data_IF_811605258258
#
_entry.id   IF_811605258258
#
_cell.length_a   1.000
_cell.length_b   1.000
_cell.length_c   1.000
_cell.angle_alpha   90.00
_cell.angle_beta   90.00
_cell.angle_gamma   90.00
#
_symmetry.space_group_name_H-M   'P 1'
#
loop_
_entity.id
_entity.type
_entity.pdbx_description
1 polymer ?
#
# COMPACT_ATOMS: atom_id res chain seq x y z
N UNK A 1 4.50 13.18 22.10
CA UNK A 1 5.23 13.70 22.48
C UNK A 1 6.53 13.02 21.32
N UNK A 2 7.83 14.21 21.10
CA UNK A 2 8.66 14.17 20.50
C UNK A 2 9.77 12.62 20.80
N UNK A 3 9.50 12.68 21.83
CA UNK A 3 10.29 10.84 22.36
C UNK A 3 9.51 9.69 21.57
N UNK A 4 8.29 9.56 21.56
CA UNK A 4 7.44 8.54 20.80
C UNK A 4 7.88 8.80 19.62
N UNK A 5 7.81 9.83 18.43
CA UNK A 5 7.88 9.93 17.76
C UNK A 5 9.26 9.22 16.94
N UNK A 6 10.37 9.80 17.48
CA UNK A 6 11.77 9.04 17.53
C UNK A 6 11.87 7.80 17.20
N UNK A 7 11.47 7.14 18.55
CA UNK A 7 11.40 6.11 18.70
C UNK A 7 10.67 4.98 17.80
N UNK A 8 9.70 5.23 17.40
CA UNK A 8 8.73 4.50 15.87
C UNK A 8 9.64 4.52 14.59
N UNK A 9 10.29 5.93 14.37
CA UNK A 9 11.07 6.60 13.85
C UNK A 9 12.32 6.02 13.43
N UNK A 10 12.88 5.91 14.70
CA UNK A 10 14.46 4.12 14.79
C UNK A 10 13.74 3.38 14.40
N UNK A 11 12.30 2.77 14.77
CA UNK A 11 12.50 1.07 14.73
C UNK A 11 11.78 1.14 13.23
N UNK A 12 11.06 1.90 12.77
CA UNK A 12 10.44 1.94 11.37
C UNK A 12 11.58 2.00 10.63
N UNK A 13 12.86 1.95 10.85
CA UNK A 13 14.39 2.60 9.63
C UNK A 13 13.79 4.17 8.74
N UNK A 14 12.95 5.09 9.42
CA UNK A 14 12.25 6.23 8.64
C UNK A 14 11.96 5.80 7.15
N UNK A 15 11.37 4.86 7.48
CA UNK A 15 10.58 3.94 5.81
C UNK A 15 9.17 3.94 6.47
N UNK A 16 8.51 4.13 5.22
CA UNK A 16 7.14 3.61 5.15
C UNK A 16 6.99 2.19 5.53
N UNK A 17 6.32 1.70 5.90
CA UNK A 17 5.87 0.30 6.37
C UNK A 17 4.78 -0.42 5.63
N UNK A 18 4.08 0.45 4.91
CA UNK A 18 3.38 -0.33 3.68
C UNK A 18 4.41 -1.34 2.91
N UNK A 19 3.08 -2.42 2.70
CA UNK A 19 4.17 -3.49 2.25
C UNK A 19 5.06 -3.09 0.50
N UNK A 20 6.34 -3.68 0.68
CA UNK A 20 6.96 -3.08 -0.72
C UNK A 20 7.49 -1.35 -1.04
N UNK A 21 6.56 -0.80 -0.16
CA UNK A 21 7.07 0.99 -0.20
C UNK A 21 8.06 1.20 0.54
N UNK A 22 9.44 1.95 -0.41
CA UNK A 22 10.51 2.41 -0.26
C UNK A 22 10.54 3.77 0.23
N UNK A 23 9.25 4.66 0.24
CA UNK A 23 9.76 5.87 0.40
C UNK A 23 9.92 6.19 2.28
N UNK A 24 10.77 7.08 2.21
CA UNK A 24 11.49 7.65 3.48
C UNK A 24 11.13 9.28 4.19
N UNK A 25 10.65 9.91 3.18
CA UNK A 25 10.36 11.09 3.23
C UNK A 25 8.58 11.57 3.05
N UNK A 26 8.64 12.62 3.98
CA UNK A 26 6.62 12.70 4.18
C UNK A 26 6.01 11.54 4.72
N UNK A 27 6.43 11.03 5.76
CA UNK A 27 6.24 10.05 6.41
C UNK A 27 5.28 10.62 7.74
N UNK A 28 4.25 9.70 8.12
CA UNK A 28 2.96 10.25 9.47
C UNK A 28 2.90 9.13 9.83
N UNK A 29 3.06 9.39 11.68
CA UNK A 29 2.77 8.01 12.36
C UNK A 29 1.30 8.08 12.48
N UNK A 30 1.16 6.39 12.15
CA UNK A 30 -0.20 6.18 11.87
C UNK A 30 -0.26 4.99 12.98
N UNK A 31 -1.45 4.82 13.49
CA UNK A 31 -2.32 3.67 14.62
C UNK A 31 -2.52 2.78 13.83
N UNK A 32 -1.86 1.24 14.47
CA UNK A 32 -2.15 0.00 13.65
C UNK A 32 -3.73 -0.48 14.25
N UNK A 33 -4.14 -0.37 15.11
CA UNK A 33 -5.70 -0.13 15.82
C UNK A 33 -5.98 1.52 15.86
N UNK A 34 -7.31 1.65 15.48
CA UNK A 34 -7.94 2.96 15.30
C UNK A 34 -7.56 3.53 16.31
N UNK A 35 -7.53 5.05 17.00
CA UNK A 35 -7.95 5.72 17.96
C UNK A 35 -9.54 5.02 18.42
N UNK A 36 -10.41 5.83 17.65
CA UNK A 36 -11.82 5.00 17.68
C UNK A 36 -12.12 3.79 18.24
N UNK A 37 -11.25 3.27 18.04
CA UNK A 37 -11.54 1.39 18.17
C UNK A 37 -10.64 1.24 19.76
N UNK A 38 -10.56 2.28 20.23
CA UNK A 38 -9.36 1.85 21.57
C UNK A 38 -8.26 1.62 21.08
N UNK A 39 -7.23 2.04 20.28
CA UNK A 39 -6.01 2.15 19.91
C UNK A 39 -5.62 2.71 20.82
N UNK A 40 -4.36 2.73 21.30
CA UNK A 40 -3.43 3.27 22.29
C UNK A 40 -2.50 4.11 21.55
N UNK A 41 -1.92 5.03 21.97
CA UNK A 41 -0.69 6.04 21.42
C UNK A 41 0.60 5.48 22.11
N UNK A 42 1.52 4.28 22.00
CA UNK A 42 2.62 3.75 22.23
C UNK A 42 3.26 3.22 20.73
N UNK A 43 4.70 2.74 21.43
CA UNK A 43 5.16 2.14 20.58
C UNK A 43 4.51 0.76 19.71
N UNK A 44 4.06 0.23 20.20
CA UNK A 44 3.98 -1.15 19.86
C UNK A 44 2.23 -1.44 18.78
N UNK A 45 1.77 -0.13 19.16
CA UNK A 45 0.40 0.53 18.35
C UNK A 45 0.24 1.43 17.38
N UNK A 46 1.92 1.82 16.75
CA UNK A 46 2.19 3.25 16.17
C UNK A 46 3.41 2.51 14.89
N UNK A 47 3.14 2.79 13.71
CA UNK A 47 4.38 2.57 12.71
C UNK A 47 4.01 3.87 11.81
N UNK A 48 4.95 3.74 10.68
CA UNK A 48 5.65 4.56 9.58
C UNK A 48 4.58 4.70 8.18
N UNK A 49 3.81 5.64 8.03
CA UNK A 49 3.32 5.37 6.12
C UNK A 49 3.40 6.73 5.81
N UNK A 50 3.98 6.82 4.68
CA UNK A 50 4.24 7.95 3.40
C UNK A 50 2.37 8.57 3.58
N UNK A 51 2.66 9.95 3.00
CA UNK A 51 1.36 10.25 2.86
C UNK A 51 0.34 10.10 1.90
N UNK A 52 0.73 9.55 0.83
CA UNK A 52 0.02 8.39 -0.53
C UNK A 52 -0.69 7.67 0.42
N UNK A 53 0.45 6.29 1.24
CA UNK A 53 -0.07 5.15 1.78
C UNK A 53 -1.00 5.58 3.33
N UNK A 54 -0.90 7.08 3.92
CA UNK A 54 -1.26 7.19 5.03
C UNK A 54 -3.44 7.30 4.38
N UNK A 55 -3.32 8.06 3.43
CA UNK A 55 -4.42 8.27 3.05
C UNK A 55 -5.60 7.30 2.55
N UNK A 56 -4.58 6.40 1.45
CA UNK A 56 -5.12 4.94 1.20
C UNK A 56 -5.82 3.90 2.54
N UNK A 57 -4.96 4.04 3.39
CA UNK A 57 -5.27 3.00 4.43
C UNK A 57 -6.80 3.80 5.09
N UNK A 58 -7.21 4.92 4.95
CA UNK A 58 -8.31 5.61 5.55
C UNK A 58 -9.58 5.21 5.02
N UNK A 59 -8.63 5.77 3.58
CA UNK A 59 -9.91 5.28 2.65
C UNK A 59 -10.59 4.48 1.83
N UNK A 60 -9.44 3.30 1.65
CA UNK A 60 -9.77 1.73 1.30
C UNK A 60 -10.28 0.53 1.98
N UNK A 61 -10.15 1.38 3.45
CA UNK A 61 -10.48 0.41 4.58
C UNK A 61 -9.22 -0.73 4.68
N UNK A 62 -8.03 -0.64 4.14
CA UNK A 62 -6.89 -1.41 4.67
C UNK A 62 -6.64 -0.81 5.87
N UNK A 63 -6.29 -2.26 6.83
CA UNK A 63 -5.64 -2.91 8.03
C UNK A 63 -4.29 -3.21 8.25
N UNK A 64 -3.43 -2.33 8.72
CA UNK A 64 -1.72 -2.72 8.76
C UNK A 64 -1.92 -3.59 10.29
N UNK A 65 -1.12 -4.44 10.14
CA UNK A 65 -1.09 -5.40 11.23
C UNK A 65 0.66 -5.86 11.40
N UNK A 66 0.64 -5.45 12.82
CA UNK A 66 2.18 -6.19 12.95
C UNK A 66 2.10 -7.51 13.52
N UNK A 67 3.07 -8.34 12.73
CA UNK A 67 3.16 -10.01 12.86
C UNK A 67 4.22 -10.58 14.37
N UNK A 68 3.90 -11.34 14.70
CA UNK A 68 5.22 -12.17 15.95
C UNK A 68 6.20 -11.75 15.58
N UNK A 69 6.88 -11.91 14.12
CA UNK A 69 8.09 -11.52 13.85
C UNK A 69 8.39 -10.13 13.01
N UNK A 70 7.55 -9.01 13.91
CA UNK A 70 7.77 -7.83 14.12
C UNK A 70 7.51 -6.94 12.64
N UNK A 71 7.32 -7.54 11.16
CA UNK A 71 6.96 -7.08 10.16
C UNK A 71 5.36 -6.89 9.93
N UNK A 72 5.10 -5.89 9.56
CA UNK A 72 3.83 -5.25 8.76
C UNK A 72 3.36 -6.00 8.06
N UNK A 73 2.41 -6.33 7.90
CA UNK A 73 0.88 -6.66 6.44
C UNK A 73 0.14 -5.82 6.46
N UNK A 74 -0.30 -5.81 5.51
CA UNK A 74 -1.49 -5.06 4.77
C UNK A 74 -2.65 -6.03 4.88
N UNK A 75 -3.82 -5.66 5.07
CA UNK A 75 -4.88 -6.66 5.36
C UNK A 75 -5.90 -5.60 4.19
N UNK A 76 -6.21 -6.50 3.55
CA UNK A 76 -7.46 -5.83 2.65
C UNK A 76 -8.62 -5.93 3.29
N UNK A 77 -10.03 -5.08 3.06
CA UNK A 77 -11.31 -5.13 3.61
C UNK A 77 -11.64 -6.41 2.74
N UNK A 78 -11.29 -7.66 2.30
CA UNK A 78 -12.08 -9.09 1.78
C UNK A 78 -11.40 -9.83 2.88
N UNK A 79 -10.10 -9.94 3.83
CA UNK A 79 -9.25 -10.59 4.86
C UNK A 79 -7.68 -10.88 4.02
N UNK A 80 -7.59 -10.57 2.79
CA UNK A 80 -6.46 -10.92 2.10
C UNK A 80 -5.46 -10.34 2.85
N UNK A 81 -4.28 -10.80 2.91
CA UNK A 81 -3.09 -10.08 2.95
C UNK A 81 -2.15 -9.86 1.52
N UNK A 82 -2.17 -8.30 1.62
CA UNK A 82 -1.17 -7.78 0.43
C UNK A 82 0.59 -8.28 1.02
N UNK A 83 0.60 -8.82 -0.28
CA UNK A 83 1.98 -9.95 -0.46
C UNK A 83 2.77 -8.45 -1.10
N UNK A 84 4.02 -7.55 -0.93
CA UNK A 84 4.88 -7.06 -1.84
C UNK A 84 5.01 -7.50 -3.44
N UNK A 85 4.89 -7.26 -4.32
CA UNK A 85 4.92 -7.14 -5.75
C UNK A 85 6.87 -7.89 -5.81
N UNK A 86 6.39 -8.88 -6.30
CA UNK A 86 7.92 -9.43 -6.83
C UNK A 86 8.68 -8.35 -7.29
N UNK A 87 10.05 -8.50 -7.36
CA UNK A 87 10.86 -7.57 -8.16
C UNK A 87 10.51 -7.62 -9.66
N UNK A 88 10.25 -6.41 -10.57
CA UNK A 88 10.10 -6.77 -11.66
C UNK A 88 11.28 -6.85 -12.17
N UNK A 89 11.94 -7.84 -12.88
CA UNK A 89 12.73 -7.51 -13.85
C UNK A 89 12.98 -7.66 -14.95
N UNK A 90 13.33 -6.58 -15.88
CA UNK A 90 12.76 -6.03 -17.16
C UNK A 90 13.17 -6.61 -18.45
N UNK A 91 14.03 -7.76 -18.36
CA UNK A 91 14.90 -8.45 -19.00
C UNK A 91 15.41 -7.80 -19.80
N UNK A 92 15.64 -8.36 -21.27
CA UNK A 92 17.41 -7.50 -22.25
C UNK A 92 16.09 -6.73 -23.09
N UNK A 93 14.64 -6.98 -23.63
CA UNK A 93 14.32 -5.61 -24.39
C UNK A 93 12.51 -5.46 -23.88
N UNK A 94 12.99 -4.90 -22.90
CA UNK A 94 11.39 -4.43 -21.97
C UNK A 94 10.58 -3.72 -22.59
N UNK A 95 10.86 -2.75 -23.59
CA UNK A 95 9.96 -2.09 -24.55
C UNK A 95 8.63 -3.06 -25.43
N UNK A 96 9.74 -4.42 -26.06
CA UNK A 96 9.18 -4.86 -26.60
C UNK A 96 8.17 -6.27 -26.16
N UNK A 97 8.82 -6.37 -25.13
CA UNK A 97 7.73 -7.32 -23.78
C UNK A 97 6.35 -7.06 -23.37
N UNK A 98 6.79 -5.79 -22.78
CA UNK A 98 5.39 -4.70 -22.61
C UNK A 98 4.31 -4.37 -23.66
N UNK A 99 5.07 -4.49 -25.16
CA UNK A 99 4.27 -4.29 -26.12
C UNK A 99 3.52 -5.47 -26.41
N UNK A 100 4.23 -6.17 -26.57
CA UNK A 100 3.03 -7.81 -26.54
C UNK A 100 2.61 -8.28 -25.52
N UNK A 101 2.89 -7.85 -24.53
CA UNK A 101 1.90 -8.50 -23.41
C UNK A 101 0.72 -7.48 -23.40
N UNK A 102 0.54 -6.01 -23.52
CA UNK A 102 0.04 -5.32 -23.70
C UNK A 102 -1.22 -4.91 -25.25
N UNK A 103 -0.73 -5.79 -25.84
CA UNK A 103 -1.34 -5.65 -27.62
C UNK A 103 -2.91 -5.95 -27.40
N UNK A 104 -3.52 -6.67 -26.01
CA UNK A 104 -4.82 -7.13 -26.13
C UNK A 104 -5.38 -5.70 -25.76
N UNK A 105 -4.66 -4.53 -24.76
CA UNK A 105 -5.24 -3.67 -24.16
C UNK A 105 -5.56 -2.17 -25.73
N UNK A 106 -6.60 -2.09 -25.91
CA UNK A 106 -7.19 -1.62 -26.77
C UNK A 106 -6.87 0.52 -26.75
N UNK A 107 -6.81 0.88 -27.80
CA UNK A 107 -6.51 2.56 -27.66
C UNK A 107 -7.64 3.10 -26.88
N UNK A 108 -8.28 2.45 -26.52
CA UNK A 108 -9.97 3.44 -25.63
C UNK A 108 -10.24 2.47 -24.26
N UNK A 109 -8.66 1.33 -23.73
CA UNK A 109 -8.85 1.35 -22.77
C UNK A 109 -9.03 2.15 -21.77
N UNK A 110 -9.99 2.01 -20.53
CA UNK A 110 -10.22 3.19 -19.46
C UNK A 110 -9.36 3.59 -19.01
N UNK A 111 -8.67 4.56 -19.44
CA UNK A 111 -7.88 5.47 -18.24
C UNK A 111 -8.58 5.94 -16.91
N UNK A 112 -7.57 6.38 -16.10
CA UNK A 112 -7.87 6.55 -14.65
C UNK A 112 -8.18 7.94 -14.72
N UNK A 113 -9.56 8.74 -13.84
CA UNK A 113 -10.28 9.32 -13.60
C UNK A 113 -9.60 10.50 -14.34
N UNK A 114 -8.66 10.91 -14.02
CA UNK A 114 -7.81 11.90 -14.92
C UNK A 114 -6.61 11.91 -15.70
N UNK A 115 -6.56 10.63 -16.29
CA UNK A 115 -6.18 10.10 -17.85
C UNK A 115 -4.87 9.89 -17.26
N UNK A 116 -4.51 9.67 -16.14
CA UNK A 116 -2.85 9.86 -15.38
C UNK A 116 -2.70 7.92 -15.87
N UNK A 117 -1.54 7.58 -15.35
CA UNK A 117 -1.15 6.63 -14.77
C UNK A 117 -2.08 6.01 -13.89
N UNK A 118 -2.70 4.39 -13.90
CA UNK A 118 -3.27 3.71 -12.84
C UNK A 118 -2.57 4.03 -11.43
N UNK A 119 -2.66 5.01 -10.09
CA UNK A 119 -1.71 4.82 -9.29
C UNK A 119 -2.16 3.49 -8.41
N UNK A 120 -1.36 3.91 -7.22
CA UNK A 120 -1.80 2.09 -6.47
C UNK A 120 -3.49 1.94 -5.68
N UNK A 121 -3.59 3.43 -5.61
CA UNK A 121 -5.25 3.14 -4.85
C UNK A 121 -6.40 2.73 -6.06
N UNK A 122 -5.96 3.68 -7.61
CA UNK A 122 -7.05 3.17 -8.54
C UNK A 122 -7.14 1.51 -9.03
N UNK A 123 -5.36 0.99 -8.72
CA UNK A 123 -5.31 -0.26 -9.45
C UNK A 123 -5.89 -1.35 -8.47
N UNK A 124 -5.99 -1.01 -7.19
CA UNK A 124 -6.32 -2.07 -6.23
C UNK A 124 -8.10 -1.49 -6.32
N UNK A 125 -8.53 -0.45 -6.81
CA UNK A 125 -9.88 -0.22 -6.52
C UNK A 125 -10.21 -1.00 -7.66
N UNK A 126 -10.26 -0.87 -9.19
CA UNK A 126 -9.80 -1.80 -10.26
C UNK A 126 -10.28 -3.12 -10.09
N UNK A 127 -9.09 -4.03 -9.54
CA UNK A 127 -8.95 -5.15 -8.84
C UNK A 127 -9.54 -6.01 -7.96
N UNK A 128 -10.44 -5.09 -6.86
CA UNK A 128 -11.41 -5.11 -6.05
C UNK A 128 -12.91 -4.98 -6.57
N UNK A 129 -13.12 -4.29 -7.68
CA UNK A 129 -14.48 -3.97 -8.35
C UNK A 129 -14.62 -5.26 -9.47
N UNK A 130 -13.82 -6.15 -9.71
CA UNK A 130 -14.11 -6.98 -10.88
C UNK A 130 -14.47 -7.76 -10.34
N UNK A 131 -14.05 -8.55 -9.39
CA UNK A 131 -14.43 -9.18 -8.33
C UNK A 131 -15.79 -9.70 -7.77
N UNK A 132 -16.64 -8.72 -7.99
CA UNK A 132 -18.21 -9.09 -7.88
C UNK A 132 -19.31 -9.45 -9.30
N UNK A 133 -18.32 -10.00 -10.40
CA UNK A 133 -18.92 -10.03 -11.33
C UNK A 133 -18.31 -12.06 -11.70
N UNK A 134 -18.31 -12.56 -10.47
CA UNK A 134 -18.69 -14.39 -10.87
C UNK A 134 -19.47 -14.89 -10.17
N UNK A 135 -20.72 -14.74 -10.54
CA UNK A 135 -21.44 -15.86 -9.93
C UNK A 135 -21.98 -16.53 -11.03
#
# INVERSE_FOLDING_TARGET
PRRLQAAVHARDHGTCQYPGCAHTRWLHVHHLVGWAEGGRTDLDNLTLACGSHHRHLHEEGIVLRRTSSATIVALLPDGRTLVPAPPVTPGEQPIATLADETGHVAPNAVATRDGGRLNLGESLFVLLQDRVAVA
#
